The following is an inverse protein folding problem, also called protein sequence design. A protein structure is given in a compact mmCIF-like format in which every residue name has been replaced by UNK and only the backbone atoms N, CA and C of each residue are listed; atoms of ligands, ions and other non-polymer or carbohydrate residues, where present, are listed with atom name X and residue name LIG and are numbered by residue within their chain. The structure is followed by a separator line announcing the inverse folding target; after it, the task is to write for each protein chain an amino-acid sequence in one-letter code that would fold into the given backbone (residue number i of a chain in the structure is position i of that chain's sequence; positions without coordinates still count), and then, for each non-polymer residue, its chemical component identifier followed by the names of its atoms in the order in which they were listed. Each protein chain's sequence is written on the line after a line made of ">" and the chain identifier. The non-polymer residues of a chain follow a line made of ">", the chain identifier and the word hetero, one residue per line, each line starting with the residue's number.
data_IF_784644801025
#
_entry.id   IF_784644801025
#
_cell.length_a   1.000
_cell.length_b   1.000
_cell.length_c   1.000
_cell.angle_alpha   90.00
_cell.angle_beta   90.00
_cell.angle_gamma   90.00
#
_symmetry.space_group_name_H-M   'P 1'
#
loop_
_entity.id
_entity.type
_entity.pdbx_description
1 polymer ?
#
# COMPACT_ATOMS: atom_id res chain seq x y z
N UNK A 1 -1.54 -14.83 -16.78
CA UNK A 1 -0.24 -15.90 -17.16
C UNK A 1 0.62 -15.90 -15.62
N UNK A 2 0.32 -17.25 -15.37
CA UNK A 2 0.85 -17.35 -13.80
C UNK A 2 2.88 -17.25 -14.63
N UNK A 3 3.85 -16.88 -13.71
CA UNK A 3 5.16 -17.12 -13.98
C UNK A 3 5.06 -18.61 -13.43
N UNK A 4 5.49 -19.66 -14.29
CA UNK A 4 6.09 -20.60 -14.10
C UNK A 4 7.88 -20.44 -14.05
N UNK A 5 7.98 -20.17 -12.91
CA UNK A 5 9.54 -20.44 -12.22
C UNK A 5 9.84 -21.51 -11.79
N UNK A 6 10.67 -22.30 -11.95
CA UNK A 6 11.46 -23.53 -11.43
C UNK A 6 11.64 -23.34 -10.02
N UNK A 7 11.22 -24.47 -9.61
CA UNK A 7 10.60 -24.71 -7.65
C UNK A 7 12.34 -24.39 -7.49
N UNK A 8 13.31 -24.54 -7.98
CA UNK A 8 14.86 -24.04 -6.99
C UNK A 8 14.71 -22.89 -7.51
N UNK A 9 14.13 -21.48 -8.26
CA UNK A 9 14.47 -20.39 -8.57
C UNK A 9 13.67 -19.99 -7.78
N UNK A 10 12.61 -20.53 -7.39
CA UNK A 10 11.74 -19.92 -6.51
C UNK A 10 12.16 -19.77 -5.31
N UNK A 11 13.06 -20.87 -4.32
CA UNK A 11 13.56 -20.70 -3.23
C UNK A 11 14.90 -19.95 -2.97
N UNK A 12 15.67 -19.71 -4.23
CA UNK A 12 16.17 -18.57 -4.21
C UNK A 12 15.72 -17.00 -4.27
N UNK A 13 14.67 -17.25 -4.84
CA UNK A 13 13.62 -15.59 -4.42
C UNK A 13 13.69 -15.28 -3.24
N UNK A 14 12.85 -16.51 -2.79
CA UNK A 14 12.18 -16.90 -1.26
C UNK A 14 13.75 -15.90 -0.17
N UNK A 15 14.38 -16.77 -0.35
CA UNK A 15 15.96 -16.99 0.72
C UNK A 15 16.29 -15.40 0.57
N UNK A 16 16.50 -15.00 -1.11
CA UNK A 16 16.78 -13.61 -1.24
C UNK A 16 15.73 -12.42 -0.89
N UNK A 17 14.60 -12.59 -1.00
CA UNK A 17 13.70 -11.50 -0.03
C UNK A 17 13.36 -11.39 1.13
N UNK A 18 13.59 -12.20 1.89
CA UNK A 18 13.61 -12.68 2.68
C UNK A 18 15.38 -11.79 3.77
N UNK A 19 15.91 -12.11 3.26
CA UNK A 19 17.38 -12.14 3.60
C UNK A 19 17.11 -9.59 3.19
N UNK A 20 16.74 -9.66 1.66
CA UNK A 20 16.56 -7.97 1.95
C UNK A 20 16.24 -7.04 2.94
N UNK A 21 14.79 -8.08 3.17
CA UNK A 21 13.81 -7.27 4.26
C UNK A 21 14.26 -7.69 5.41
N UNK A 22 15.27 -8.39 6.24
CA UNK A 22 15.18 -8.79 7.40
C UNK A 22 16.83 -8.25 7.72
N UNK A 23 17.63 -7.74 6.64
CA UNK A 23 18.99 -7.15 7.00
C UNK A 23 18.25 -5.62 8.04
N UNK A 24 19.66 -5.29 9.13
CA UNK A 24 19.86 -4.70 9.97
C UNK A 24 19.00 -3.88 9.99
N UNK A 25 19.75 -3.19 8.76
CA UNK A 25 19.54 -1.72 7.78
C UNK A 25 17.61 -1.06 7.70
N UNK A 26 16.97 -2.53 8.15
CA UNK A 26 15.73 -2.01 7.44
C UNK A 26 14.68 -3.04 9.16
N UNK A 27 15.30 -3.17 10.18
CA UNK A 27 14.17 -4.00 11.57
C UNK A 27 13.94 -3.00 12.56
N UNK A 28 12.64 -2.87 12.35
CA UNK A 28 11.66 -3.21 13.64
C UNK A 28 11.56 -4.81 13.70
N UNK A 29 11.71 -5.64 15.25
CA UNK A 29 11.25 -7.15 15.09
C UNK A 29 9.95 -7.06 14.95
N UNK A 30 9.33 -6.50 15.39
CA UNK A 30 7.47 -6.45 14.59
C UNK A 30 7.23 -6.95 13.07
N UNK A 31 8.00 -6.29 12.11
CA UNK A 31 7.85 -6.44 10.73
C UNK A 31 8.53 -7.47 10.15
N UNK A 32 9.24 -7.93 10.88
CA UNK A 32 9.93 -9.62 10.13
C UNK A 32 9.13 -10.36 10.37
N UNK A 33 8.18 -10.79 11.71
CA UNK A 33 7.36 -12.02 11.83
C UNK A 33 6.73 -11.57 10.62
N UNK A 34 5.53 -10.90 10.68
CA UNK A 34 4.27 -10.34 9.71
C UNK A 34 4.59 -10.63 8.38
N UNK A 35 5.71 -9.94 7.75
CA UNK A 35 5.73 -10.10 6.79
C UNK A 35 6.03 -11.44 6.16
N UNK A 36 7.34 -12.16 7.53
CA UNK A 36 7.91 -13.60 6.70
C UNK A 36 6.51 -14.81 6.69
N UNK A 37 5.12 -14.00 7.81
CA UNK A 37 4.49 -15.10 7.80
C UNK A 37 3.30 -14.90 6.71
N UNK A 38 3.23 -13.57 5.97
CA UNK A 38 2.23 -13.59 5.22
C UNK A 38 2.96 -14.19 3.69
N UNK A 39 3.94 -13.70 3.83
CA UNK A 39 4.80 -14.23 2.34
C UNK A 39 5.40 -15.70 2.00
N UNK A 40 5.42 -16.55 3.32
CA UNK A 40 5.74 -17.94 3.39
C UNK A 40 4.20 -18.55 3.80
N UNK A 41 3.27 -17.68 4.07
CA UNK A 41 2.21 -18.82 3.82
C UNK A 41 2.03 -18.17 2.15
N UNK A 42 1.66 -17.58 1.68
CA UNK A 42 1.47 -17.28 0.42
C UNK A 42 2.44 -18.33 -0.64
N UNK A 43 3.33 -18.74 -0.05
CA UNK A 43 4.24 -19.06 -1.08
C UNK A 43 3.99 -20.59 -0.74
N UNK A 44 4.03 -21.38 0.87
CA UNK A 44 3.68 -22.65 0.87
C UNK A 44 2.49 -22.98 0.16
N UNK A 45 0.99 -22.43 1.12
CA UNK A 45 -0.07 -22.65 0.15
C UNK A 45 -0.29 -22.80 -1.32
N UNK A 46 0.23 -21.23 -2.34
CA UNK A 46 0.01 -21.30 -3.64
C UNK A 46 1.26 -21.13 -4.39
N UNK A 47 2.03 -21.09 -3.94
CA UNK A 47 3.64 -21.83 -4.97
C UNK A 47 3.86 -20.20 -5.33
N UNK A 48 3.41 -19.53 -5.29
CA UNK A 48 3.54 -17.76 -5.71
C UNK A 48 4.35 -16.83 -4.95
N UNK A 49 5.06 -16.43 -5.35
CA UNK A 49 6.06 -15.41 -5.08
C UNK A 49 5.29 -13.99 -5.31
N UNK A 50 5.25 -13.29 -4.40
CA UNK A 50 4.63 -11.70 -4.41
C UNK A 50 6.10 -11.27 -5.61
N UNK A 51 5.67 -10.53 -6.65
CA UNK A 51 6.74 -9.75 -7.61
C UNK A 51 6.68 -8.66 -7.35
N UNK A 52 5.02 -8.39 -6.84
CA UNK A 52 5.11 -6.54 -5.97
C UNK A 52 5.69 -6.14 -5.24
N UNK A 53 5.54 -4.81 -4.69
CA UNK A 53 6.23 -3.73 -3.48
C UNK A 53 5.37 -4.55 -2.02
N UNK A 54 6.03 -4.75 -1.23
CA UNK A 54 5.45 -4.99 -0.16
C UNK A 54 4.09 -3.69 0.40
N UNK A 55 4.24 -2.45 0.15
CA UNK A 55 3.06 -1.24 -0.12
C UNK A 55 2.97 -0.81 -1.31
N UNK A 56 2.30 -0.67 -1.15
CA UNK A 56 1.51 1.01 -2.45
C UNK A 56 1.34 1.91 -1.67
N UNK A 57 1.25 3.32 -2.28
CA UNK A 57 0.91 4.50 -1.74
C UNK A 57 -0.03 4.97 -3.27
N UNK A 58 -1.03 4.93 -2.60
CA UNK A 58 -2.21 5.35 -3.56
C UNK A 58 -2.57 7.12 -2.80
N UNK A 59 -2.46 7.75 -3.86
CA UNK A 59 -3.08 9.29 -3.90
C UNK A 59 -4.53 9.01 -4.67
N UNK A 60 -5.70 9.26 -3.67
CA UNK A 60 -6.88 8.67 -4.31
C UNK A 60 -7.69 10.10 -4.48
N UNK A 61 -7.10 11.23 -3.72
CA UNK A 61 -7.76 12.54 -3.91
C UNK A 61 -6.55 14.22 -4.03
N UNK A 62 -7.16 14.73 -4.60
CA UNK A 62 -6.18 16.45 -4.09
C UNK A 62 -6.97 17.16 -3.62
N UNK A 63 -8.12 16.84 -2.94
CA UNK A 63 -8.90 17.76 -1.92
C UNK A 63 -8.08 17.90 -0.53
N UNK A 64 -7.93 19.00 -0.07
CA UNK A 64 -7.55 19.25 1.33
C UNK A 64 -8.00 20.24 2.54
N UNK A 65 -8.30 20.29 3.46
CA UNK A 65 -8.92 21.09 3.93
C UNK A 65 -7.55 21.56 4.94
N UNK A 66 -6.77 21.48 5.27
CA UNK A 66 -5.53 22.00 5.03
C UNK A 66 -4.39 23.22 3.87
N UNK A 67 -3.57 23.88 5.01
CA UNK A 67 -2.79 24.85 3.92
C UNK A 67 -1.58 24.80 4.11
N UNK A 68 -0.67 23.92 4.82
CA UNK A 68 0.36 23.69 5.13
C UNK A 68 1.69 24.19 4.73
N UNK A 69 2.89 24.79 4.74
CA UNK A 69 3.47 25.72 4.33
C UNK A 69 4.80 24.59 3.86
N UNK A 70 4.90 23.57 4.60
CA UNK A 70 5.65 22.90 4.06
C UNK A 70 5.11 21.55 3.12
N UNK A 71 3.79 21.39 2.52
CA UNK A 71 3.23 20.48 1.46
C UNK A 71 4.01 20.51 0.35
N UNK A 72 4.37 19.31 -0.34
CA UNK A 72 4.81 19.27 -1.58
C UNK A 72 3.93 19.09 -2.44
N UNK A 73 2.87 19.06 -2.16
CA UNK A 73 1.41 18.86 -2.74
C UNK A 73 0.64 20.19 -3.07
N UNK A 74 0.45 21.43 -2.02
CA UNK A 74 0.21 22.09 -2.00
C UNK A 74 -0.47 23.05 -3.55
N UNK A 75 0.14 23.58 -4.24
CA UNK A 75 -0.02 23.54 -5.77
C UNK A 75 -0.65 22.77 -6.96
N UNK A 76 -1.14 21.71 -6.30
CA UNK A 76 -1.31 20.35 -7.11
C UNK A 76 -3.22 19.99 -6.46
N UNK A 77 -3.10 20.74 -5.53
CA UNK A 77 -4.82 20.68 -4.65
C UNK A 77 -5.53 20.83 -5.69
N UNK A 78 -6.48 20.96 -6.47
CA UNK A 78 -7.80 20.72 -7.63
C UNK A 78 -8.79 19.90 -7.18
N UNK A 79 -8.46 19.50 -6.01
CA UNK A 79 -9.91 18.84 -5.96
C UNK A 79 -10.47 17.62 -7.04
N UNK A 80 -9.92 17.15 -7.71
CA UNK A 80 -9.68 16.22 -8.33
C UNK A 80 -9.45 15.24 -7.43
N UNK A 81 -10.78 13.95 -7.85
CA UNK A 81 -10.66 12.38 -7.23
C UNK A 81 -10.31 11.26 -8.22
N UNK A 82 -9.57 10.45 -7.69
CA UNK A 82 -9.37 9.11 -8.53
C UNK A 82 -11.29 9.06 -8.82
N UNK A 83 -11.37 8.25 -10.37
CA UNK A 83 -12.21 7.09 -10.45
C UNK A 83 -12.17 5.86 -9.90
N UNK A 84 -13.49 5.68 -9.00
CA UNK A 84 -13.34 3.87 -8.90
C UNK A 84 -13.57 2.76 -9.12
N UNK A 85 -13.37 2.90 -11.02
CA UNK A 85 -12.93 2.11 -12.03
C UNK A 85 -11.15 2.11 -11.77
N UNK A 86 -10.71 2.98 -12.22
CA UNK A 86 -9.23 2.98 -12.02
C UNK A 86 -8.65 2.87 -10.74
N UNK A 87 -9.49 3.22 -10.05
CA UNK A 87 -9.07 2.27 -7.97
C UNK A 87 -9.11 1.46 -8.22
N UNK A 88 -9.95 0.40 -8.66
CA UNK A 88 -10.62 -0.69 -8.88
C UNK A 88 -9.50 -1.40 -9.43
N UNK A 89 -9.28 -1.07 -10.72
CA UNK A 89 -8.34 -1.69 -11.94
C UNK A 89 -7.11 -1.62 -11.04
N UNK A 90 -6.21 -0.88 -10.67
CA UNK A 90 -5.07 -0.39 -9.96
C UNK A 90 -5.26 -1.09 -8.60
N UNK A 91 -6.22 -1.41 -7.63
CA UNK A 91 -6.28 -2.48 -6.39
C UNK A 91 -6.02 -3.75 -7.48
N UNK A 92 -6.42 -4.41 -8.17
CA UNK A 92 -6.63 -5.62 -8.72
C UNK A 92 -5.15 -5.95 -9.42
N UNK A 93 -4.42 -5.17 -9.95
CA UNK A 93 -3.35 -5.18 -10.79
C UNK A 93 -2.27 -5.69 -9.42
N UNK A 94 -2.25 -4.29 -8.11
CA UNK A 94 -1.87 -5.38 -7.13
C UNK A 94 -1.74 -6.07 -6.18
N UNK A 95 -2.89 -6.45 -5.52
CA UNK A 95 -3.17 -7.42 -5.42
C UNK A 95 -3.01 -9.04 -6.08
N UNK A 96 -3.04 -8.80 -6.77
CA UNK A 96 -2.49 -10.11 -7.96
C UNK A 96 -0.70 -10.04 -8.13
N UNK A 97 -0.33 -8.45 -8.10
CA UNK A 97 1.12 -8.82 -7.60
C UNK A 97 1.34 -9.28 -6.28
N UNK A 98 0.59 -9.43 -5.46
CA UNK A 98 1.29 -9.92 -4.08
C UNK A 98 1.25 -9.04 -2.85
N UNK A 99 1.15 -7.52 -3.55
CA UNK A 99 0.96 -6.49 -2.36
C UNK A 99 0.04 -6.92 -1.34
N UNK A 100 0.98 -6.36 -0.13
CA UNK A 100 0.36 -6.86 1.04
C UNK A 100 -0.21 -5.75 1.58
N UNK A 101 -0.28 -4.29 1.82
CA UNK A 101 -0.49 -3.06 2.36
C UNK A 101 -0.50 -2.14 1.09
N UNK A 102 -1.67 -1.68 1.60
CA UNK A 102 -2.22 -0.21 0.49
C UNK A 102 -2.02 0.72 1.13
N UNK A 103 -1.60 2.21 0.87
CA UNK A 103 -1.61 3.17 1.99
C UNK A 103 -2.75 4.38 0.83
N UNK A 104 -3.42 5.00 1.91
CA UNK A 104 -4.23 6.13 1.04
C UNK A 104 -4.07 6.86 1.50
N UNK A 105 -3.56 8.22 0.52
CA UNK A 105 -2.75 9.26 0.52
C UNK A 105 -3.41 10.12 -0.32
N UNK A 106 -3.28 11.23 -0.42
CA UNK A 106 -3.32 12.61 -1.29
C UNK A 106 -2.95 14.04 -0.72
N UNK A 107 -4.28 14.78 -0.89
CA UNK A 107 -4.80 15.81 0.16
C UNK A 107 -4.82 15.25 1.66
N UNK A 108 -6.45 15.35 1.91
CA UNK A 108 -6.98 14.50 2.96
C UNK A 108 -7.74 13.17 2.03
N UNK A 109 -7.60 11.94 2.78
CA UNK A 109 -7.97 11.16 2.14
C UNK A 109 -9.24 11.23 2.37
N UNK A 110 -9.70 11.19 3.90
CA UNK A 110 -10.66 11.34 4.34
C UNK A 110 -12.00 12.19 3.53
N UNK A 111 -11.74 13.40 2.75
CA UNK A 111 -12.38 14.36 1.78
C UNK A 111 -12.91 13.43 0.65
N UNK A 112 -12.51 12.48 0.38
CA UNK A 112 -12.62 11.52 -1.05
C UNK A 112 -14.23 11.41 -0.92
N UNK A 113 -15.10 11.72 -2.01
CA UNK A 113 -16.41 11.46 -2.08
C UNK A 113 -17.04 10.21 -1.81
N UNK A 114 -16.14 9.43 -2.11
CA UNK A 114 -16.33 7.66 -2.14
C UNK A 114 -15.15 7.02 -0.93
N UNK A 115 -14.77 8.07 -0.64
CA UNK A 115 -14.09 6.96 0.36
C UNK A 115 -14.30 5.52 1.33
N UNK A 116 -15.60 5.20 1.48
CA UNK A 116 -16.30 4.11 2.19
C UNK A 116 -16.03 2.74 1.29
N UNK A 117 -16.47 3.16 -0.18
CA UNK A 117 -16.44 2.19 -1.23
C UNK A 117 -14.91 1.58 -1.36
N UNK A 118 -14.20 2.91 -1.55
CA UNK A 118 -12.55 2.88 -1.29
C UNK A 118 -12.46 1.67 -0.32
N UNK A 119 -12.39 1.47 0.68
CA UNK A 119 -12.14 0.79 1.72
C UNK A 119 -13.20 -0.39 2.02
N UNK A 120 -14.05 -0.25 1.36
CA UNK A 120 -14.50 -1.68 1.95
C UNK A 120 -14.40 -2.69 0.41
N UNK A 121 -13.94 -2.01 -0.99
CA UNK A 121 -13.22 -2.54 -1.73
C UNK A 121 -11.86 -3.50 -1.23
N UNK A 122 -10.93 -2.57 -0.76
CA UNK A 122 -9.38 -2.78 -0.58
C UNK A 122 -9.60 -3.87 0.50
N UNK A 123 -10.67 -3.80 1.69
CA UNK A 123 -10.58 -4.71 2.50
C UNK A 123 -11.22 -6.30 2.27
N UNK A 124 -11.89 -6.13 0.92
CA UNK A 124 -12.62 -6.96 0.46
C UNK A 124 -11.39 -8.05 -0.20
N UNK A 125 -9.97 -6.99 -0.83
CA UNK A 125 -9.26 -7.23 -1.39
C UNK A 125 -7.83 -7.80 -0.86
N UNK A 126 -8.86 -8.47 0.54
CA UNK A 126 -7.39 -9.12 1.81
C UNK A 126 -6.34 -8.65 1.92
N UNK A 127 -6.13 -6.97 1.65
CA UNK A 127 -5.03 -5.98 1.90
C UNK A 127 -5.09 -5.28 3.06
N UNK A 128 -4.02 -4.99 3.56
CA UNK A 128 -3.65 -3.98 5.07
C UNK A 128 -4.10 -2.60 4.52
N UNK A 129 -4.84 -1.99 5.14
CA UNK A 129 -5.16 -0.54 4.91
C UNK A 129 -4.62 0.80 5.91
N UNK A 130 -3.68 1.28 5.09
CA UNK A 130 -3.36 2.73 6.13
C UNK A 130 -3.95 3.87 5.66
N UNK A 131 -4.11 5.17 6.42
CA UNK A 131 -4.87 5.92 6.24
C UNK A 131 -3.79 6.79 6.43
N UNK A 132 -3.00 7.46 5.58
CA UNK A 132 -2.10 9.08 5.55
C UNK A 132 -2.84 10.25 5.71
N UNK A 133 -3.55 10.54 7.28
CA UNK A 133 -4.42 11.69 7.13
C UNK A 133 -3.65 12.46 8.50
N UNK A 134 -4.00 14.33 7.95
CA UNK A 134 -3.30 15.30 8.48
C UNK A 134 -4.59 15.99 9.60
N UNK A 135 -4.25 16.11 10.71
CA UNK A 135 -5.07 16.71 11.34
C UNK A 135 -4.43 18.27 12.39
N UNK A 136 -5.09 19.18 12.08
CA UNK A 136 -4.25 20.85 12.48
C UNK A 136 -4.62 20.71 14.28
N UNK A 137 -3.58 20.73 14.72
CA UNK A 137 -3.91 20.55 16.28
C UNK A 137 -4.01 22.30 16.48
N UNK A 138 -4.85 22.18 17.90
CA UNK A 138 -5.55 23.27 18.75
C UNK A 138 -4.75 24.15 19.00
N UNK A 139 -4.62 25.34 18.40
CA UNK A 139 -3.98 26.28 19.03
C UNK A 139 -2.08 26.71 18.74
N UNK A 140 -2.06 26.29 17.42
CA UNK A 140 -1.39 26.19 16.20
C UNK A 140 -1.26 27.26 16.04
N UNK A 141 -0.33 28.30 15.45
CA UNK A 141 -0.62 29.71 14.66
C UNK A 141 0.56 28.76 13.87
N UNK A 142 -0.10 28.81 12.48
CA UNK A 142 0.63 29.03 10.83
C UNK A 142 0.17 30.05 9.98
#
# INVERSE_FOLDING_TARGET
>A
MLCLISESFKEVSFNNWIEYHTTEKYRTTANKEILTDYYAKRWYEAGELACGPIRTIINITNRCNLNCNHCSKKESFDGQDINLSDYFFILEKITTAGVHNVSLTGGEPLLHHQILKILEKTKKANCQIDILNAIKKRGSIL
#
